data_IF_209036895442
#
_entry.id   IF_209036895442
#
_cell.length_a   1.000
_cell.length_b   1.000
_cell.length_c   1.000
_cell.angle_alpha   90.00
_cell.angle_beta   90.00
_cell.angle_gamma   90.00
#
_symmetry.space_group_name_H-M   'P 1'
#
loop_
_entity.id
_entity.type
_entity.pdbx_description
1 polymer ?
#
# COMPACT_ATOMS: atom_id res chain seq x y z
N UNK A 1 10.19 -5.05 7.69
CA UNK A 1 10.23 -3.69 8.46
C UNK A 1 10.22 -3.74 9.68
N UNK A 2 10.74 -2.82 10.59
CA UNK A 2 10.75 -2.59 12.42
C UNK A 2 9.44 -2.93 12.97
N UNK A 3 9.21 -3.31 13.65
CA UNK A 3 7.84 -2.53 14.35
C UNK A 3 7.79 -1.31 15.21
N UNK A 4 8.95 -0.91 15.42
CA UNK A 4 9.34 0.72 15.80
C UNK A 4 8.95 1.36 14.74
N UNK A 5 9.35 1.19 13.39
CA UNK A 5 9.31 2.33 12.60
C UNK A 5 7.66 2.76 11.90
N UNK A 6 6.96 1.55 12.15
CA UNK A 6 5.63 1.29 12.37
C UNK A 6 4.56 2.24 13.09
N UNK A 7 5.18 1.87 14.12
CA UNK A 7 5.08 2.71 15.64
C UNK A 7 4.97 4.15 15.47
N UNK A 8 6.14 4.64 14.97
CA UNK A 8 6.51 6.37 14.59
C UNK A 8 5.67 6.71 13.44
N UNK A 9 5.18 5.80 12.42
CA UNK A 9 4.33 6.75 11.52
C UNK A 9 2.81 6.87 11.82
N UNK A 10 2.50 5.78 13.01
CA UNK A 10 1.30 5.46 13.30
C UNK A 10 0.69 6.77 13.92
N UNK A 11 1.92 7.15 14.72
CA UNK A 11 1.67 8.74 15.30
C UNK A 11 1.42 9.99 14.61
N UNK A 12 2.28 9.86 13.43
CA UNK A 12 2.20 10.93 12.32
C UNK A 12 0.47 10.84 11.68
N UNK A 13 0.44 9.69 11.35
CA UNK A 13 -1.04 9.38 11.16
C UNK A 13 -2.36 9.34 11.78
N UNK A 14 -2.11 9.29 12.88
CA UNK A 14 -3.03 9.27 13.48
C UNK A 14 -3.25 11.08 13.55
N UNK A 15 -2.42 11.52 13.87
CA UNK A 15 -2.55 13.56 14.12
C UNK A 15 -3.35 14.07 12.56
N UNK A 16 -3.24 13.13 11.34
CA UNK A 16 -3.49 13.51 10.39
C UNK A 16 -5.13 13.06 10.22
N UNK A 17 -5.21 12.30 10.87
CA UNK A 17 -6.32 11.65 10.39
C UNK A 17 -7.30 12.43 11.83
N UNK A 18 -7.16 12.15 12.86
CA UNK A 18 -7.77 13.63 13.76
C UNK A 18 -7.82 14.96 13.11
N UNK A 19 -6.84 15.30 12.33
CA UNK A 19 -7.06 16.69 11.65
C UNK A 19 -7.78 16.70 10.92
N UNK A 20 -8.12 15.86 9.96
CA UNK A 20 -9.19 15.65 9.08
C UNK A 20 -10.54 15.39 9.00
N UNK A 21 -10.91 14.47 10.31
CA UNK A 21 -11.97 14.34 10.64
C UNK A 21 -13.12 15.47 11.21
N UNK A 22 -12.10 16.66 11.45
CA UNK A 22 -12.88 17.87 11.79
C UNK A 22 -13.15 18.82 10.43
N UNK A 23 -12.80 18.34 9.46
CA UNK A 23 -13.18 19.28 8.34
C UNK A 23 -14.24 18.91 7.57
N UNK A 24 -15.08 20.35 7.34
CA UNK A 24 -16.36 20.10 7.15
C UNK A 24 -16.17 19.18 5.36
N UNK A 25 -15.91 19.10 4.63
CA UNK A 25 -16.11 17.89 3.72
C UNK A 25 -15.26 16.80 4.18
N UNK A 26 -15.35 16.45 5.14
CA UNK A 26 -14.46 14.88 5.55
C UNK A 26 -15.36 14.08 4.80
N UNK A 27 -14.56 12.83 4.13
CA UNK A 27 -15.69 11.55 3.52
C UNK A 27 -15.63 10.73 4.98
N UNK A 28 -17.25 9.88 4.39
CA UNK A 28 -17.53 9.62 5.42
C UNK A 28 -16.62 8.00 6.43
N UNK A 29 -15.62 7.83 4.81
CA UNK A 29 -14.32 6.76 5.47
C UNK A 29 -13.72 7.24 6.38
N UNK A 30 -13.42 8.76 6.77
CA UNK A 30 -12.61 9.29 7.55
C UNK A 30 -13.50 10.26 9.12
N UNK A 31 -14.62 9.91 9.04
CA UNK A 31 -15.60 9.90 10.06
C UNK A 31 -14.92 10.01 11.17
N UNK A 32 -14.61 10.47 12.54
CA UNK A 32 -14.21 10.14 14.15
C UNK A 32 -14.70 8.92 14.26
N UNK A 33 -15.61 8.48 14.17
CA UNK A 33 -16.16 7.26 15.01
C UNK A 33 -15.23 6.27 14.15
N UNK A 34 -15.35 6.35 12.68
CA UNK A 34 -14.26 5.25 12.03
C UNK A 34 -12.71 5.35 12.45
N UNK A 35 -12.46 6.19 12.59
CA UNK A 35 -10.94 6.26 12.84
C UNK A 35 -10.67 5.65 14.06
N UNK A 36 -11.31 5.16 15.71
CA UNK A 36 -11.08 3.95 16.05
C UNK A 36 -10.96 2.66 15.73
N UNK A 37 -12.10 2.09 14.50
CA UNK A 37 -11.70 0.97 14.50
C UNK A 37 -10.21 0.43 13.51
N UNK A 38 -9.99 1.92 12.52
CA UNK A 38 -8.22 1.76 11.84
C UNK A 38 -7.36 1.84 12.94
N UNK A 39 -7.19 2.76 13.65
CA UNK A 39 -6.09 2.37 14.62
C UNK A 39 -5.86 1.21 15.88
N UNK A 40 -7.23 0.61 15.86
CA UNK A 40 -7.34 -0.20 17.33
C UNK A 40 -6.93 -1.54 16.04
N UNK A 41 -7.37 -1.43 15.23
CA UNK A 41 -6.92 -3.10 14.44
C UNK A 41 -5.53 -2.56 13.95
N UNK A 42 -4.84 -1.28 13.33
CA UNK A 42 -3.49 -1.91 13.10
C UNK A 42 -2.52 -1.74 14.43
N UNK A 43 -3.06 -1.54 15.53
CA UNK A 43 -2.03 -1.88 17.08
C UNK A 43 -2.64 -3.21 16.90
N UNK A 44 -3.40 -3.91 16.73
CA UNK A 44 -4.03 -5.11 16.85
C UNK A 44 -3.40 -5.77 15.59
N UNK A 45 -2.73 -5.56 14.90
CA UNK A 45 -1.90 -6.32 13.56
C UNK A 45 -0.42 -6.16 13.54
N UNK A 46 -0.26 -4.91 14.66
CA UNK A 46 1.40 -5.08 14.50
C UNK A 46 2.27 -6.05 15.24
N UNK A 47 3.08 -6.77 14.72
CA UNK A 47 3.67 -7.62 15.69
C UNK A 47 3.45 -8.58 14.75
N UNK A 48 2.07 -9.26 14.80
CA UNK A 48 2.06 -10.81 14.03
C UNK A 48 1.71 -10.67 12.67
N UNK A 49 1.25 -9.49 12.27
CA UNK A 49 0.87 -9.18 10.38
C UNK A 49 0.87 -7.85 9.84
N UNK A 50 2.36 -7.76 10.01
CA UNK A 50 2.54 -6.34 9.56
C UNK A 50 2.38 -5.88 8.35
N UNK A 51 2.03 -6.80 7.75
CA UNK A 51 1.75 -5.79 6.12
C UNK A 51 -0.09 -5.74 5.87
N UNK A 52 -0.36 -6.38 6.19
CA UNK A 52 -1.53 -6.05 7.01
C UNK A 52 -2.38 -4.98 7.46
N UNK A 53 -1.52 -4.29 8.75
CA UNK A 53 -1.43 -2.81 9.41
C UNK A 53 -1.40 -1.97 8.59
N UNK A 54 0.11 -2.02 7.89
CA UNK A 54 0.86 -1.40 6.96
C UNK A 54 -0.45 -0.98 5.78
N UNK A 55 -1.42 -1.62 5.16
CA UNK A 55 -1.99 -1.71 4.37
C UNK A 55 -3.03 -0.63 4.85
N UNK A 56 -3.45 -1.00 6.27
CA UNK A 56 -4.84 -0.26 6.58
C UNK A 56 -3.83 1.49 6.83
N UNK A 57 -2.93 1.05 7.32
CA UNK A 57 -2.29 2.39 7.21
C UNK A 57 -2.31 3.40 6.73
N UNK A 58 -1.59 2.54 5.59
CA UNK A 58 -1.10 3.44 4.20
C UNK A 58 -2.22 4.20 3.28
N UNK A 59 -3.43 2.89 3.21
CA UNK A 59 -5.16 3.29 2.88
C UNK A 59 -5.45 4.73 3.10
N UNK A 60 -5.66 4.46 4.46
CA UNK A 60 -6.85 5.57 5.22
C UNK A 60 -5.37 6.97 5.56
N UNK A 61 -3.60 6.68 5.41
CA UNK A 61 -2.91 8.57 5.71
C UNK A 61 -3.47 8.52 4.35
N UNK A 62 -3.04 8.40 3.07
CA UNK A 62 -3.18 8.78 1.73
C UNK A 62 -4.23 8.92 1.33
N UNK A 63 -5.28 8.71 1.92
CA UNK A 63 -6.57 9.52 1.41
C UNK A 63 -7.02 10.66 2.45
N UNK A 64 -6.68 10.72 3.35
CA UNK A 64 -6.21 11.76 4.45
C UNK A 64 -5.38 12.85 4.28
N UNK A 65 -4.06 12.65 3.73
CA UNK A 65 -3.37 13.60 2.75
C UNK A 65 -4.04 13.95 1.76
N UNK A 66 -4.40 13.63 0.87
CA UNK A 66 -5.30 14.15 -0.26
C UNK A 66 -6.55 15.19 -0.04
N UNK A 67 -6.83 15.10 1.43
CA UNK A 67 -7.89 16.34 2.10
C UNK A 67 -6.75 17.44 2.64
N UNK A 68 -5.52 17.47 2.40
CA UNK A 68 -4.26 18.56 3.53
C UNK A 68 -3.94 18.90 2.25
N UNK A 69 -3.69 20.48 2.66
CA UNK A 69 -2.93 20.86 1.62
C UNK A 69 -1.32 19.83 1.00
N UNK A 70 -0.41 20.00 -0.05
CA UNK A 70 0.53 19.39 -0.37
C UNK A 70 2.13 20.08 0.20
N UNK A 71 1.45 20.94 1.09
CA UNK A 71 2.92 21.90 1.80
C UNK A 71 2.40 21.64 3.38
N UNK A 72 1.78 21.02 3.76
CA UNK A 72 1.51 20.15 5.15
C UNK A 72 2.60 19.67 5.58
N UNK A 73 3.40 19.58 7.03
CA UNK A 73 3.75 18.69 7.54
C UNK A 73 3.00 17.20 7.90
N UNK A 74 1.99 17.01 7.61
CA UNK A 74 1.75 16.11 7.22
C UNK A 74 1.48 15.42 6.10
N UNK A 75 1.92 16.02 4.65
CA UNK A 75 2.23 15.42 3.23
C UNK A 75 3.78 14.98 3.62
N UNK A 76 4.47 15.24 3.92
CA UNK A 76 6.20 15.43 3.91
C UNK A 76 6.51 14.25 4.64
N UNK A 77 5.76 14.04 6.42
CA UNK A 77 5.66 12.95 6.71
C UNK A 77 5.59 11.53 6.46
N UNK A 78 4.25 11.83 5.44
CA UNK A 78 3.79 10.54 4.79
C UNK A 78 4.86 10.32 3.40
N UNK A 79 5.26 11.70 2.81
CA UNK A 79 5.92 11.48 1.69
C UNK A 79 7.14 10.09 2.33
N UNK A 80 8.09 10.73 3.06
CA UNK A 80 9.03 9.87 3.94
C UNK A 80 8.54 8.85 3.85
N UNK A 81 7.48 8.15 4.81
CA UNK A 81 6.67 6.46 4.63
C UNK A 81 6.98 6.38 3.42
N UNK A 82 6.08 7.01 2.16
CA UNK A 82 6.59 6.44 1.23
C UNK A 82 7.75 5.93 0.18
N UNK A 83 8.62 6.83 0.64
CA UNK A 83 9.84 6.71 0.04
C UNK A 83 10.67 5.61 0.55
N UNK A 84 10.51 5.48 1.94
CA UNK A 84 11.02 4.40 2.89
C UNK A 84 10.67 2.71 2.63
N UNK A 85 9.51 2.90 2.00
CA UNK A 85 8.84 1.31 1.54
C UNK A 85 9.24 0.93 0.34
N UNK A 86 10.22 2.17 -0.31
CA UNK A 86 10.30 1.80 -1.95
C UNK A 86 9.12 1.92 -3.16
N UNK A 87 8.12 2.73 -2.32
CA UNK A 87 6.93 3.20 -2.95
C UNK A 87 6.72 4.19 -3.33
N UNK A 88 7.86 5.69 -3.35
CA UNK A 88 8.15 6.61 -4.03
C UNK A 88 8.31 6.45 -5.95
N UNK A 89 7.82 7.93 -5.77
CA UNK A 89 8.40 8.05 -7.72
C UNK A 89 10.16 7.10 -8.02
N UNK A 90 10.91 7.45 -7.36
CA UNK A 90 12.29 7.25 -7.54
C UNK A 90 12.43 5.56 -8.03
N UNK A 91 11.37 4.97 -7.14
CA UNK A 91 11.64 3.38 -7.57
C UNK A 91 10.17 2.67 -8.60
N UNK A 92 9.66 3.56 -9.02
CA UNK A 92 8.56 3.26 -9.39
C UNK A 92 8.43 2.18 -10.87
N UNK A 93 9.55 2.62 -11.57
CA UNK A 93 10.19 2.39 -12.96
C UNK A 93 11.14 1.09 -12.74
N UNK A 94 11.41 0.95 -11.71
CA UNK A 94 12.48 -0.20 -11.04
C UNK A 94 11.03 -1.12 -10.61
N UNK A 95 9.88 -0.83 -9.51
CA UNK A 95 9.17 -1.84 -9.76
C UNK A 95 8.41 -2.56 -10.82
N UNK A 96 8.16 -1.27 -11.25
CA UNK A 96 7.33 -1.80 -13.03
C UNK A 96 8.16 -2.83 -13.76
N UNK A 97 9.52 -2.72 -13.93
CA UNK A 97 10.21 -3.34 -14.54
C UNK A 97 10.48 -4.87 -13.81
N UNK A 98 10.23 -5.19 -12.42
CA UNK A 98 10.55 -6.05 -11.51
C UNK A 98 9.06 -6.82 -12.08
N UNK A 99 8.00 -6.66 -12.25
CA UNK A 99 6.69 -6.85 -12.24
C UNK A 99 6.49 -7.60 -13.82
N UNK A 100 7.12 -7.09 -14.95
CA UNK A 100 7.05 -7.57 -16.02
C UNK A 100 8.50 -8.95 -16.08
N UNK A 101 8.85 -8.71 -15.09
CA UNK A 101 10.14 -9.66 -15.01
C UNK A 101 9.43 -11.29 -14.70
N UNK A 102 9.07 -10.45 -13.44
CA UNK A 102 7.98 -11.66 -12.84
C UNK A 102 6.95 -12.52 -13.64
N UNK A 103 6.23 -11.85 -14.33
CA UNK A 103 5.39 -12.04 -15.49
C UNK A 103 5.81 -13.07 -16.55
N UNK A 104 7.20 -12.52 -17.19
CA UNK A 104 7.91 -13.45 -17.83
C UNK A 104 7.91 -14.96 -17.55
N UNK A 105 8.93 -14.87 -16.38
CA UNK A 105 8.52 -16.22 -15.18
C UNK A 105 7.97 -17.27 -14.88
N UNK A 106 6.72 -16.07 -14.79
CA UNK A 106 5.41 -17.19 -14.78
C UNK A 106 4.98 -17.76 -16.40
N UNK A 107 5.30 -17.03 -17.46
CA UNK A 107 5.26 -17.36 -18.94
C UNK A 107 5.93 -18.42 -19.17
N UNK A 108 7.10 -18.51 -18.38
CA UNK A 108 7.91 -19.95 -18.80
C UNK A 108 7.87 -20.80 -18.03
N UNK A 109 7.17 -21.00 -16.45
CA UNK A 109 6.86 -21.70 -15.41
C UNK A 109 5.77 -22.26 -16.27
N UNK A 110 4.55 -21.71 -16.63
CA UNK A 110 3.19 -22.11 -17.56
C UNK A 110 3.94 -23.05 -18.80
N UNK A 111 4.39 -22.60 -19.80
CA UNK A 111 4.93 -23.09 -20.62
C UNK A 111 5.77 -24.77 -20.49
N UNK A 112 6.72 -24.75 -19.16
CA UNK A 112 7.06 -25.92 -18.82
C UNK A 112 6.81 -27.17 -18.25
N UNK A 113 5.37 -26.38 -17.89
CA UNK A 113 4.08 -27.33 -17.21
C UNK A 113 3.69 -27.84 -18.18
N UNK A 114 3.35 -27.08 -19.03
CA UNK A 114 1.95 -27.58 -20.36
C UNK A 114 3.63 -28.92 -21.33
N UNK A 115 4.13 -28.61 -21.77
CA UNK A 115 5.14 -29.08 -22.13
C UNK A 115 5.60 -30.58 -21.22
N UNK A 116 5.65 -30.41 -20.26
CA UNK A 116 5.61 -32.02 -19.73
C UNK A 116 4.32 -32.33 -19.65
N UNK A 117 3.24 -32.10 -19.65
CA UNK A 117 2.06 -32.69 -19.60
C UNK A 117 0.95 -33.05 -21.13
N UNK A 118 2.31 -32.69 -21.70
CA UNK A 118 1.39 -32.90 -23.86
C UNK A 118 0.63 -31.65 -23.82
N UNK A 119 0.50 -30.78 -23.17
CA UNK A 119 -0.77 -29.65 -23.78
C UNK A 119 0.34 -28.49 -24.06
N UNK A 120 -0.51 -28.07 -25.79
CA UNK A 120 -0.08 -27.31 -26.37
C UNK A 120 -0.30 -25.69 -25.95
N UNK A 121 0.24 -24.92 -26.03
CA UNK A 121 0.34 -23.37 -25.73
C UNK A 121 -0.41 -22.65 -26.98
N UNK A 122 -0.33 -23.07 -27.92
CA UNK A 122 -0.64 -22.00 -29.07
C UNK A 122 -2.54 -21.74 -28.74
N UNK A 123 -3.04 -22.74 -28.04
CA UNK A 123 -4.49 -22.03 -27.71
C UNK A 123 -4.48 -20.91 -26.75
N UNK A 124 -3.60 -20.50 -25.83
CA UNK A 124 -3.66 -19.01 -25.41
C UNK A 124 -3.04 -18.08 -26.21
N UNK A 125 -2.94 -18.13 -27.24
CA UNK A 125 -2.43 -16.98 -28.06
C UNK A 125 -3.31 -15.79 -28.55
N UNK A 126 -4.73 -16.54 -28.87
CA UNK A 126 -5.88 -15.99 -29.16
C UNK A 126 -6.29 -14.91 -28.27
N UNK A 127 -5.86 -14.55 -27.01
CA UNK A 127 -6.17 -13.35 -25.94
C UNK A 127 -5.48 -12.00 -25.94
N UNK A 128 -4.56 -12.14 -26.90
CA UNK A 128 -3.41 -10.93 -27.45
C UNK A 128 -4.23 -10.35 -28.62
#
# INVERSE_FOLDING_TARGET
MREETIREWMQSWNKALQIVSTLPNSPVALHPERLVYYTRTVETLIGDENAAALWILLRTWTRAIGLLETDSKFYQEWQSCIESLGLGEHEFKGRLHHLDVYLDQMEEIIEKWCKQNGIDTNEFNDFR
#
